data_IF_510585127835
#
_entry.id   IF_510585127835
#
_cell.length_a   1.000
_cell.length_b   1.000
_cell.length_c   1.000
_cell.angle_alpha   90.00
_cell.angle_beta   90.00
_cell.angle_gamma   90.00
#
_symmetry.space_group_name_H-M   'P 1'
#
loop_
_entity.id
_entity.type
_entity.pdbx_description
1 polymer ?
#
# COMPACT_ATOMS: atom_id res chain seq x y z
N UNK A 1 49.73 1.88 -27.66
CA UNK A 1 49.84 3.44 -28.00
C UNK A 1 48.34 4.06 -29.29
N UNK A 2 47.53 4.95 -29.33
CA UNK A 2 47.10 6.08 -28.46
C UNK A 2 45.81 5.66 -28.69
N UNK A 3 44.43 5.84 -27.84
CA UNK A 3 43.51 6.38 -28.06
C UNK A 3 43.36 7.54 -28.84
N UNK A 4 41.92 7.83 -29.47
CA UNK A 4 41.03 8.95 -29.15
C UNK A 4 39.42 8.87 -30.16
N UNK A 5 38.58 8.93 -29.70
CA UNK A 5 37.04 9.01 -29.29
C UNK A 5 36.85 9.99 -30.27
N UNK A 6 35.17 9.73 -30.52
CA UNK A 6 34.15 10.62 -31.09
C UNK A 6 33.05 9.78 -31.44
N UNK A 7 32.08 10.06 -30.67
CA UNK A 7 30.89 10.56 -30.64
C UNK A 7 29.83 10.72 -31.13
N UNK A 8 29.13 9.76 -31.27
CA UNK A 8 27.68 9.76 -32.26
C UNK A 8 26.61 10.92 -31.12
N UNK A 9 26.20 11.79 -32.99
CA UNK A 9 25.46 13.03 -32.96
C UNK A 9 23.98 12.13 -32.34
N UNK A 10 23.73 12.53 -31.01
CA UNK A 10 22.84 13.29 -30.30
C UNK A 10 21.82 14.34 -30.84
N UNK A 11 20.58 14.02 -31.50
CA UNK A 11 19.24 14.72 -31.54
C UNK A 11 18.90 15.95 -30.47
N UNK A 12 19.19 16.90 -30.46
CA UNK A 12 18.88 17.79 -29.43
C UNK A 12 17.19 18.74 -29.62
N UNK A 13 16.57 17.86 -28.69
CA UNK A 13 15.12 18.58 -29.22
C UNK A 13 15.25 20.11 -28.64
N UNK A 14 15.33 20.97 -29.60
CA UNK A 14 14.89 22.29 -30.09
C UNK A 14 13.57 23.19 -29.19
N UNK A 15 13.28 23.89 -28.24
CA UNK A 15 11.95 24.60 -28.05
C UNK A 15 11.94 25.51 -28.28
N UNK A 16 11.68 26.37 -29.33
CA UNK A 16 11.87 27.97 -29.82
C UNK A 16 10.31 28.97 -28.57
N UNK A 17 10.60 29.82 -28.77
CA UNK A 17 9.85 31.09 -28.89
C UNK A 17 9.51 31.62 -29.90
N UNK A 18 8.33 31.65 -30.76
CA UNK A 18 8.69 33.15 -31.75
C UNK A 18 6.95 34.48 -30.77
N UNK A 19 7.72 34.99 -31.01
CA UNK A 19 6.60 36.77 -30.87
C UNK A 19 6.05 36.51 -29.43
N UNK A 20 6.34 36.09 -28.48
CA UNK A 20 5.77 36.36 -27.22
C UNK A 20 4.87 34.73 -26.79
N UNK A 21 4.61 33.94 -27.89
CA UNK A 21 3.55 33.34 -27.61
C UNK A 21 4.70 31.74 -27.96
N UNK A 22 4.06 30.79 -26.22
CA UNK A 22 4.12 29.69 -26.61
C UNK A 22 3.14 28.64 -27.56
N UNK A 23 3.85 28.10 -29.02
CA UNK A 23 2.95 27.35 -29.57
C UNK A 23 3.83 25.69 -29.63
N UNK A 24 2.56 24.61 -29.07
CA UNK A 24 2.96 23.71 -28.64
C UNK A 24 3.41 22.55 -29.19
N UNK A 25 3.94 23.11 -30.65
CA UNK A 25 3.37 21.91 -31.55
C UNK A 25 5.06 21.60 -32.27
N UNK A 26 5.92 21.23 -31.07
CA UNK A 26 7.33 20.08 -31.04
C UNK A 26 7.47 19.57 -29.78
N UNK A 27 6.63 18.63 -29.35
CA UNK A 27 6.63 18.06 -28.29
C UNK A 27 5.90 16.78 -28.57
N UNK A 28 6.70 15.54 -29.10
CA UNK A 28 6.10 14.18 -29.45
C UNK A 28 5.01 14.18 -28.29
N UNK A 29 3.52 14.58 -28.42
CA UNK A 29 2.58 13.75 -28.48
C UNK A 29 2.19 12.45 -28.05
N UNK A 30 2.87 11.88 -27.30
CA UNK A 30 2.81 10.01 -27.12
C UNK A 30 3.38 10.01 -25.64
N UNK A 31 2.25 9.54 -24.99
CA UNK A 31 2.46 8.51 -23.45
C UNK A 31 3.88 7.29 -23.59
N UNK A 32 4.47 7.59 -25.12
CA UNK A 32 5.38 6.31 -24.84
C UNK A 32 6.29 6.19 -25.72
N UNK A 33 7.30 7.08 -25.03
CA UNK A 33 9.15 7.17 -25.91
C UNK A 33 9.59 7.00 -24.29
N UNK A 34 10.01 5.34 -24.45
CA UNK A 34 11.61 5.06 -23.43
C UNK A 34 12.55 5.70 -23.88
N UNK A 35 12.65 6.41 -24.07
CA UNK A 35 14.13 7.24 -24.46
C UNK A 35 14.36 8.38 -23.00
N UNK A 36 15.13 8.57 -22.25
CA UNK A 36 15.98 8.99 -21.24
C UNK A 36 16.06 10.57 -22.09
N UNK A 37 15.60 11.54 -21.40
CA UNK A 37 15.69 13.34 -21.62
C UNK A 37 17.06 13.23 -20.55
N UNK A 38 18.11 13.74 -21.68
CA UNK A 38 19.53 13.84 -21.28
C UNK A 38 19.42 15.18 -20.35
N UNK A 39 18.86 16.22 -20.33
CA UNK A 39 18.30 17.71 -20.30
C UNK A 39 18.06 18.66 -20.45
N UNK A 40 17.44 19.86 -20.34
CA UNK A 40 16.92 21.27 -20.84
C UNK A 40 17.57 22.17 -20.84
N UNK A 41 17.34 23.02 -21.79
CA UNK A 41 18.26 24.33 -22.09
C UNK A 41 17.14 25.43 -21.95
N UNK A 42 17.14 26.52 -21.48
CA UNK A 42 16.70 27.77 -21.38
C UNK A 42 17.46 28.85 -22.94
N UNK A 43 16.11 28.59 -23.34
CA UNK A 43 16.74 29.64 -24.36
C UNK A 43 15.87 31.26 -25.00
N UNK A 44 15.52 31.47 -23.61
CA UNK A 44 14.72 32.80 -23.61
C UNK A 44 15.81 33.79 -23.99
N UNK A 45 15.52 34.71 -25.29
CA UNK A 45 16.62 35.78 -25.81
C UNK A 45 15.82 36.79 -24.87
N UNK A 46 16.89 37.47 -24.13
CA UNK A 46 16.55 39.24 -23.65
C UNK A 46 16.17 39.93 -25.19
N UNK A 47 15.04 40.68 -24.72
CA UNK A 47 14.77 41.51 -25.62
C UNK A 47 15.70 43.21 -25.68
N UNK A 48 16.98 43.05 -24.89
CA UNK A 48 17.77 44.52 -24.66
C UNK A 48 19.19 44.01 -25.06
N UNK A 49 19.43 42.96 -25.26
CA UNK A 49 20.45 42.34 -25.33
C UNK A 49 20.80 41.41 -26.73
N UNK A 50 19.59 40.99 -27.17
CA UNK A 50 19.38 39.69 -27.81
C UNK A 50 20.50 38.90 -28.15
N UNK A 51 21.11 38.17 -26.50
CA UNK A 51 21.58 37.63 -26.07
C UNK A 51 20.92 35.78 -25.64
N UNK A 52 20.97 34.66 -25.87
CA UNK A 52 20.13 33.63 -25.27
C UNK A 52 20.48 33.86 -24.06
N UNK A 53 19.76 33.16 -23.42
CA UNK A 53 20.05 33.00 -21.42
C UNK A 53 20.94 31.54 -21.16
N UNK A 54 21.36 30.62 -22.51
CA UNK A 54 21.57 29.47 -22.69
C UNK A 54 22.13 28.40 -21.33
N UNK A 55 21.00 28.12 -20.18
CA UNK A 55 20.96 27.13 -18.99
C UNK A 55 20.81 26.13 -19.29
N UNK A 56 21.55 25.54 -18.39
CA UNK A 56 21.10 23.81 -18.70
C UNK A 56 20.56 23.21 -17.83
N UNK A 57 19.70 22.24 -17.38
CA UNK A 57 19.14 21.54 -16.78
C UNK A 57 19.06 20.20 -16.98
N UNK A 58 19.72 19.12 -16.04
CA UNK A 58 19.84 18.23 -16.07
C UNK A 58 18.98 16.55 -16.17
N UNK A 59 17.87 16.87 -14.98
CA UNK A 59 17.04 16.05 -14.75
C UNK A 59 15.64 16.13 -14.78
N UNK A 60 15.26 17.59 -14.77
CA UNK A 60 13.45 17.91 -14.84
C UNK A 60 13.16 19.32 -14.96
N UNK A 61 12.07 19.46 -16.49
CA UNK A 61 11.95 21.10 -16.85
C UNK A 61 11.28 21.56 -15.46
N UNK A 62 10.94 21.08 -14.81
CA UNK A 62 10.72 21.96 -13.40
C UNK A 62 11.48 22.65 -12.94
N UNK A 63 12.79 22.47 -12.97
CA UNK A 63 14.08 23.18 -12.60
C UNK A 63 14.24 24.75 -13.59
N UNK A 64 13.90 24.07 -14.92
CA UNK A 64 13.75 25.23 -15.85
C UNK A 64 12.67 26.24 -15.75
N UNK A 65 11.17 25.65 -15.49
CA UNK A 65 10.22 26.34 -15.05
C UNK A 65 10.23 27.75 -14.20
N UNK A 66 11.22 27.08 -12.87
CA UNK A 66 11.20 27.86 -12.02
C UNK A 66 12.48 29.19 -12.20
N UNK A 67 13.67 28.62 -13.56
CA UNK A 67 14.04 30.00 -13.58
C UNK A 67 13.72 30.80 -14.71
N UNK A 68 12.90 29.64 -15.79
CA UNK A 68 11.80 30.94 -16.31
C UNK A 68 11.60 31.90 -16.25
N UNK A 69 10.23 31.84 -14.81
CA UNK A 69 9.41 32.21 -14.09
C UNK A 69 10.32 33.53 -13.13
N UNK A 70 11.81 32.82 -12.49
CA UNK A 70 12.67 33.68 -11.34
C UNK A 70 13.12 34.81 -12.70
N UNK A 71 13.96 34.31 -13.24
CA UNK A 71 15.17 35.11 -14.12
C UNK A 71 14.40 36.05 -15.68
N UNK A 72 13.76 35.43 -16.31
CA UNK A 72 12.47 35.88 -17.40
C UNK A 72 11.24 36.14 -17.06
N UNK A 73 10.89 36.35 -15.86
CA UNK A 73 9.24 36.64 -15.20
C UNK A 73 8.45 36.42 -16.51
N UNK A 74 8.07 35.20 -16.69
CA UNK A 74 7.58 34.92 -18.22
C UNK A 74 6.72 33.51 -17.26
N UNK A 75 5.02 34.40 -17.46
CA UNK A 75 4.51 33.14 -16.52
C UNK A 75 3.72 32.73 -17.66
N UNK A 76 3.16 30.88 -17.30
CA UNK A 76 1.97 29.98 -18.17
C UNK A 76 0.94 30.55 -17.92
N UNK A 77 0.37 30.90 -19.00
CA UNK A 77 -1.40 31.20 -18.90
C UNK A 77 -2.01 29.98 -19.25
N UNK A 78 -1.73 29.23 -19.38
CA UNK A 78 -2.25 27.76 -19.75
C UNK A 78 -2.14 27.40 -17.88
N UNK A 79 -3.90 26.90 -17.55
CA UNK A 79 -3.84 26.47 -16.43
C UNK A 79 -3.41 24.52 -16.40
N UNK A 80 -2.11 24.78 -15.76
CA UNK A 80 -1.95 22.94 -14.65
C UNK A 80 -1.83 23.62 -13.71
N UNK A 81 -3.38 22.78 -12.87
CA UNK A 81 -3.36 23.52 -11.19
C UNK A 81 -1.69 22.46 -10.84
N UNK A 82 -1.33 23.19 -10.42
CA UNK A 82 0.12 22.84 -9.93
C UNK A 82 -0.28 21.54 -9.18
N UNK A 83 0.17 20.78 -9.13
CA UNK A 83 0.18 19.54 -8.33
C UNK A 83 1.02 19.85 -7.12
N UNK A 84 0.08 20.27 -6.30
CA UNK A 84 0.60 21.08 -5.10
C UNK A 84 1.54 19.61 -4.45
N UNK A 85 2.89 19.85 -3.81
CA UNK A 85 3.82 19.37 -2.84
C UNK A 85 2.47 18.76 -1.90
N UNK A 86 1.86 17.84 -2.28
CA UNK A 86 0.74 17.57 -0.81
C UNK A 86 2.21 16.89 -0.71
N UNK A 87 2.32 17.27 0.68
CA UNK A 87 3.55 16.70 1.32
C UNK A 87 2.67 15.09 1.66
N UNK A 88 4.29 14.42 1.61
CA UNK A 88 4.06 12.65 1.74
C UNK A 88 3.86 12.93 2.73
N UNK A 89 2.71 12.21 2.99
CA UNK A 89 2.66 11.65 4.65
C UNK A 89 4.20 11.25 5.24
N UNK A 90 3.76 11.77 6.54
CA UNK A 90 4.81 11.12 7.45
C UNK A 90 4.81 9.83 7.79
N UNK A 91 6.19 9.09 7.20
CA UNK A 91 6.09 7.03 6.82
C UNK A 91 5.64 6.57 8.54
N UNK A 92 5.77 7.31 9.42
CA UNK A 92 5.45 6.39 10.68
C UNK A 92 4.28 7.12 11.30
N UNK A 93 3.56 8.16 10.78
CA UNK A 93 2.44 8.42 11.01
C UNK A 93 1.20 7.42 10.21
N UNK A 94 1.87 7.39 8.86
CA UNK A 94 1.06 6.35 8.12
C UNK A 94 1.11 4.69 8.40
N UNK A 95 2.21 4.43 9.38
CA UNK A 95 2.17 2.76 9.53
C UNK A 95 1.17 3.08 10.71
N UNK A 96 1.71 4.20 11.89
CA UNK A 96 0.49 4.30 12.66
C UNK A 96 -1.28 4.15 12.25
N UNK A 97 -1.50 5.03 11.12
CA UNK A 97 -2.89 4.84 10.96
C UNK A 97 -3.14 3.18 10.61
N UNK A 98 -2.47 2.85 9.45
CA UNK A 98 -2.33 1.56 8.78
C UNK A 98 -2.42 0.32 9.80
N UNK A 99 -1.82 0.41 11.28
CA UNK A 99 -1.68 -0.51 12.29
C UNK A 99 -3.37 -0.14 12.99
N UNK A 100 -3.76 1.02 12.59
CA UNK A 100 -4.98 1.46 13.83
C UNK A 100 -6.10 0.88 13.07
N UNK A 101 -5.86 1.30 11.33
CA UNK A 101 -6.97 0.67 10.20
C UNK A 101 -6.80 -0.81 10.38
N UNK A 102 -5.89 -1.81 10.33
CA UNK A 102 -6.06 -2.82 10.51
C UNK A 102 -6.48 -3.41 11.53
N UNK A 103 -6.28 -3.19 13.13
CA UNK A 103 -6.63 -3.71 14.17
C UNK A 103 -8.44 -3.31 14.22
N UNK A 104 -8.26 -1.87 13.98
CA UNK A 104 -10.42 -2.18 13.72
C UNK A 104 -10.74 -3.17 12.71
N UNK A 105 -10.40 -2.82 11.92
CA UNK A 105 -10.82 -4.80 10.59
C UNK A 105 -11.21 -6.06 11.46
N UNK A 106 -10.10 -6.12 12.04
CA UNK A 106 -10.20 -7.37 12.51
C UNK A 106 -10.86 -8.06 13.96
N UNK A 107 -10.71 -6.49 14.81
CA UNK A 107 -11.60 -6.62 16.27
C UNK A 107 -12.92 -6.05 15.89
N UNK A 108 -13.63 -5.40 14.85
CA UNK A 108 -14.57 -5.36 14.75
C UNK A 108 -15.18 -6.05 13.39
N UNK A 109 -15.30 -7.14 13.00
CA UNK A 109 -15.36 -8.14 11.96
C UNK A 109 -15.54 -7.44 10.36
N UNK A 110 -14.87 -6.16 10.09
CA UNK A 110 -15.13 -5.73 9.49
C UNK A 110 -14.52 -6.20 7.59
N UNK A 111 -15.43 -6.16 6.60
CA UNK A 111 -15.17 -6.54 5.53
C UNK A 111 -13.79 -5.94 4.58
N UNK A 112 -13.17 -7.30 4.44
CA UNK A 112 -11.85 -6.15 4.02
C UNK A 112 -12.02 -5.43 2.92
N UNK A 113 -13.16 -5.23 2.17
CA UNK A 113 -13.56 -4.43 1.02
C UNK A 113 -13.99 -3.39 1.45
N UNK A 114 -14.43 -2.88 2.85
CA UNK A 114 -14.30 -1.46 3.03
C UNK A 114 -13.60 -0.43 2.97
N UNK A 115 -11.93 -0.59 2.46
CA UNK A 115 -10.70 0.42 2.41
C UNK A 115 -11.13 0.74 0.92
N UNK A 116 -11.69 -0.35 0.00
CA UNK A 116 -12.10 0.19 -1.53
C UNK A 116 -13.06 0.83 -1.27
N UNK A 117 -14.01 1.02 -0.35
CA UNK A 117 -15.29 1.63 -0.51
C UNK A 117 -14.83 3.37 -0.80
N UNK A 118 -15.40 3.69 -1.94
CA UNK A 118 -15.36 5.33 -1.73
C UNK A 118 -15.75 6.04 -1.43
N UNK A 119 -16.96 6.53 -0.75
CA UNK A 119 -17.37 7.09 0.99
C UNK A 119 -16.44 7.15 1.68
N UNK A 120 -16.47 5.69 2.61
CA UNK A 120 -14.83 5.39 3.64
C UNK A 120 -13.52 5.89 3.11
N UNK A 121 -12.92 6.20 1.82
CA UNK A 121 -11.94 6.63 1.37
C UNK A 121 -12.31 8.07 1.49
N UNK A 122 -13.11 9.09 1.06
CA UNK A 122 -13.27 10.56 1.36
C UNK A 122 -13.39 10.66 2.64
N UNK A 123 -13.76 9.70 3.43
CA UNK A 123 -13.69 10.36 5.02
C UNK A 123 -12.77 10.46 5.69
N UNK A 124 -11.80 9.05 5.14
CA UNK A 124 -10.42 9.12 5.62
C UNK A 124 -9.41 10.28 5.20
N UNK A 125 -9.70 10.50 3.76
CA UNK A 125 -9.42 11.83 3.46
C UNK A 125 -9.61 13.35 3.71
N UNK A 126 -10.70 12.73 4.27
CA UNK A 126 -11.36 14.15 5.25
C UNK A 126 -10.25 14.34 6.82
N UNK A 127 -9.81 13.10 7.39
CA UNK A 127 -9.17 12.96 8.63
C UNK A 127 -7.32 13.19 8.22
N UNK A 128 -7.32 12.78 7.23
CA UNK A 128 -5.91 13.11 6.71
C UNK A 128 -5.60 13.18 5.22
N UNK A 129 -5.36 14.20 4.80
CA UNK A 129 -5.56 14.79 3.24
C UNK A 129 -4.77 13.70 2.26
N UNK A 130 -4.03 13.23 2.54
CA UNK A 130 -2.71 12.81 1.34
C UNK A 130 -2.67 11.10 1.91
N UNK A 131 -3.33 10.74 3.14
CA UNK A 131 -3.74 9.47 3.60
C UNK A 131 -4.52 8.83 2.39
N UNK A 132 -3.11 7.61 1.71
CA UNK A 132 -4.03 6.55 1.24
C UNK A 132 -3.96 4.92 1.73
N UNK A 133 -5.07 4.51 2.24
CA UNK A 133 -5.42 3.11 3.18
C UNK A 133 -4.41 2.03 2.28
N UNK A 134 -3.96 0.98 3.11
CA UNK A 134 -3.33 -0.10 2.47
C UNK A 134 -4.57 -0.93 1.65
N UNK A 135 -4.53 -1.07 0.47
CA UNK A 135 -5.26 -2.37 -0.23
C UNK A 135 -5.61 -3.42 0.63
N UNK A 136 -6.86 -3.72 0.34
CA UNK A 136 -7.76 -5.07 1.05
C UNK A 136 -6.67 -6.26 0.66
N UNK A 137 -5.93 -6.71 -0.42
CA UNK A 137 -4.54 -7.95 -0.36
C UNK A 137 -3.58 -7.88 0.67
N UNK A 138 -2.65 -6.16 1.06
CA UNK A 138 -1.87 -6.14 2.02
C UNK A 138 -2.85 -5.93 3.58
N UNK A 139 -4.07 -5.73 3.75
CA UNK A 139 -5.14 -5.98 5.06
C UNK A 139 -4.94 -7.62 4.85
N UNK A 140 -5.26 -8.20 3.79
CA UNK A 140 -5.35 -9.31 4.59
C UNK A 140 -4.21 -10.55 4.74
N UNK A 141 -2.83 -9.96 4.00
CA UNK A 141 -1.68 -10.88 4.57
C UNK A 141 -1.21 -10.23 5.98
N UNK A 142 -1.65 -9.03 5.92
CA UNK A 142 -1.20 -8.39 7.73
C UNK A 142 -1.81 -8.76 8.44
N UNK A 143 -3.14 -9.01 8.67
CA UNK A 143 -4.14 -10.10 9.43
C UNK A 143 -3.85 -12.05 9.45
N UNK A 144 -3.56 -12.00 8.11
CA UNK A 144 -2.54 -13.71 8.63
C UNK A 144 -1.90 -13.56 9.01
N UNK A 145 -0.64 -12.57 9.22
CA UNK A 145 0.55 -12.57 9.63
C UNK A 145 0.59 -12.23 11.35
N UNK A 146 -0.53 -11.61 11.50
CA UNK A 146 -0.83 -11.37 13.08
C UNK A 146 -1.86 -12.89 13.45
N UNK A 147 -2.61 -13.41 12.77
CA UNK A 147 -3.16 -14.70 13.27
C UNK A 147 -2.17 -15.61 13.29
N UNK A 148 -1.09 -16.10 12.56
CA UNK A 148 -0.25 -17.03 12.96
C UNK A 148 1.12 -16.68 13.86
N UNK A 149 1.03 -15.31 14.28
CA UNK A 149 1.40 -14.88 15.83
C UNK A 149 0.19 -15.21 16.65
N UNK A 150 -0.29 -14.27 16.89
CA UNK A 150 -1.56 -14.71 17.89
C UNK A 150 -1.53 -16.54 17.93
N UNK A 151 -1.65 -17.31 17.02
CA UNK A 151 -1.38 -18.86 17.18
C UNK A 151 -0.42 -19.36 17.87
N UNK A 152 0.63 -19.08 17.09
CA UNK A 152 2.29 -19.34 18.31
C UNK A 152 1.95 -19.02 19.84
N UNK A 153 1.60 -17.57 19.76
CA UNK A 153 1.69 -17.10 21.39
C UNK A 153 0.40 -17.78 22.04
N UNK A 154 -0.52 -18.84 21.56
CA UNK A 154 -1.65 -19.15 22.22
C UNK A 154 -0.90 -20.82 22.18
N UNK A 155 -0.55 -21.19 21.24
CA UNK A 155 -0.01 -22.47 21.62
C UNK A 155 0.97 -22.64 22.34
N UNK A 156 2.05 -21.56 22.94
CA UNK A 156 2.93 -21.81 24.10
C UNK A 156 2.36 -21.37 25.26
N UNK A 157 1.30 -20.86 25.50
CA UNK A 157 0.45 -20.26 26.77
C UNK A 157 -0.43 -21.50 26.89
N UNK A 158 -0.62 -22.35 26.33
CA UNK A 158 -1.75 -23.60 26.16
C UNK A 158 -0.64 -24.53 26.55
N UNK A 159 0.64 -24.51 26.37
CA UNK A 159 1.59 -25.51 26.47
C UNK A 159 2.09 -25.34 28.33
N UNK A 160 2.49 -24.17 28.39
CA UNK A 160 3.05 -23.99 29.73
C UNK A 160 1.87 -23.11 30.83
N UNK A 161 0.66 -23.47 30.42
CA UNK A 161 -0.90 -23.00 31.23
C UNK A 161 -0.48 -23.84 32.50
N UNK A 162 -0.15 -24.98 32.77
CA UNK A 162 -0.10 -25.79 34.23
C UNK A 162 -1.63 -26.44 34.49
N UNK A 163 -2.48 -26.10 34.02
CA UNK A 163 -4.11 -26.57 34.03
C UNK A 163 -4.64 -27.29 33.09
N UNK A 164 -5.45 -28.09 33.44
CA UNK A 164 -6.52 -28.77 32.43
C UNK A 164 -7.01 -28.12 31.70
N UNK A 165 -7.09 -28.10 30.26
CA UNK A 165 -7.74 -27.97 28.87
C UNK A 165 -8.63 -28.82 28.70
N UNK A 166 -10.25 -28.03 28.54
CA UNK A 166 -11.07 -28.15 28.48
C UNK A 166 -11.46 -28.37 26.77
N UNK A 167 -11.72 -29.24 25.94
CA UNK A 167 -12.06 -29.24 24.67
C UNK A 167 -13.37 -29.13 23.94
N UNK A 168 -14.03 -28.19 23.85
CA UNK A 168 -15.42 -28.16 23.23
C UNK A 168 -15.82 -28.14 21.60
N UNK A 169 -16.00 -28.87 21.10
CA UNK A 169 -16.53 -28.98 19.53
C UNK A 169 -18.24 -28.59 19.13
N UNK A 170 -18.32 -28.34 18.43
CA UNK A 170 -20.20 -27.69 17.50
C UNK A 170 -19.83 -28.05 16.28
N UNK A 171 -20.73 -28.46 16.02
CA UNK A 171 -21.25 -28.58 14.76
C UNK A 171 -22.79 -27.46 14.12
N UNK A 172 -21.89 -26.93 12.44
CA UNK A 172 -23.21 -26.40 12.07
C UNK A 172 -23.47 -26.63 10.67
N UNK A 173 -24.66 -26.66 10.43
CA UNK A 173 -24.54 -27.02 8.50
C UNK A 173 -25.15 -25.25 8.14
N UNK A 174 -24.15 -24.37 7.20
CA UNK A 174 -24.62 -23.49 6.50
C UNK A 174 -26.02 -23.19 5.97
N UNK A 175 -26.40 -22.43 5.37
CA UNK A 175 -27.42 -22.09 4.29
C UNK A 175 -26.92 -22.80 3.04
N UNK A 176 -26.00 -22.68 2.72
CA UNK A 176 -25.47 -23.87 1.64
C UNK A 176 -24.93 -24.76 1.24
N UNK A 177 -25.37 -25.67 2.78
CA UNK A 177 -25.41 -26.62 3.14
C UNK A 177 -23.93 -27.19 3.06
N UNK A 178 -22.74 -26.31 3.48
CA UNK A 178 -21.57 -26.70 4.17
C UNK A 178 -21.75 -26.97 5.80
N UNK A 179 -20.86 -27.86 6.16
CA UNK A 179 -21.03 -28.42 7.95
C UNK A 179 -19.52 -27.82 8.12
N UNK A 180 -19.74 -27.41 9.45
CA UNK A 180 -18.40 -27.35 9.63
C UNK A 180 -18.54 -27.48 11.18
N UNK A 181 -17.35 -27.57 11.48
CA UNK A 181 -17.14 -28.04 13.15
C UNK A 181 -15.89 -27.13 13.43
N UNK A 182 -16.39 -26.35 14.55
CA UNK A 182 -16.00 -25.00 16.01
C UNK A 182 -14.99 -25.89 16.83
N UNK A 183 -13.87 -25.98 16.82
CA UNK A 183 -13.14 -26.11 18.30
C UNK A 183 -13.05 -25.03 19.14
N UNK A 184 -13.07 -25.06 20.55
CA UNK A 184 -13.01 -24.19 21.58
C UNK A 184 -12.46 -24.89 22.60
N UNK A 185 -11.24 -24.28 23.02
CA UNK A 185 -10.33 -24.21 24.11
C UNK A 185 -11.39 -23.05 25.66
N UNK A 186 -11.27 -24.32 26.21
CA UNK A 186 -12.00 -23.51 27.98
C UNK A 186 -10.39 -24.26 28.81
N UNK A 187 -9.95 -22.94 29.73
CA UNK A 187 -8.83 -23.15 30.43
C UNK A 187 -9.10 -22.55 31.58
N UNK A 188 -8.09 -22.27 33.08
CA UNK A 188 -8.48 -21.70 33.90
C UNK A 188 -6.69 -20.56 33.85
N UNK A 189 -6.64 -19.65 34.57
CA UNK A 189 -5.01 -19.26 34.94
C UNK A 189 -4.10 -20.39 36.34
N UNK A 190 -3.55 -20.44 36.38
CA UNK A 190 -2.66 -21.51 37.03
C UNK A 190 -3.13 -21.15 38.50
N UNK A 191 -3.56 -19.98 39.17
CA UNK A 191 -4.26 -19.35 40.10
C UNK A 191 -5.56 -20.07 40.33
N UNK A 192 -6.32 -20.05 39.79
CA UNK A 192 -7.73 -20.39 39.09
C UNK A 192 -8.51 -19.23 39.42
N UNK A 193 -8.08 -17.88 39.59
CA UNK A 193 -8.92 -16.96 39.90
C UNK A 193 -9.35 -16.10 37.86
N UNK A 194 -9.15 -16.79 37.18
CA UNK A 194 -9.73 -16.26 35.49
C UNK A 194 -9.41 -17.19 34.93
N UNK A 195 -11.36 -17.62 34.33
CA UNK A 195 -11.56 -18.51 32.97
C UNK A 195 -11.02 -17.97 32.26
N UNK A 196 -10.79 -18.54 30.72
CA UNK A 196 -10.57 -18.32 29.38
C UNK A 196 -11.00 -19.06 28.54
N UNK A 197 -11.63 -18.60 27.16
CA UNK A 197 -11.98 -19.36 26.14
C UNK A 197 -11.23 -18.51 25.10
N UNK A 198 -11.03 -19.58 24.21
CA UNK A 198 -10.77 -19.48 22.92
C UNK A 198 -11.05 -20.50 21.53
N UNK A 199 -11.82 -19.72 20.58
CA UNK A 199 -11.64 -20.34 18.90
C UNK A 199 -10.11 -20.94 18.86
N UNK A 200 -10.47 -22.33 18.65
CA UNK A 200 -8.89 -22.70 17.92
C UNK A 200 -9.24 -22.79 16.57
N UNK A 201 -9.78 -23.19 15.69
CA UNK A 201 -10.47 -23.24 14.68
C UNK A 201 -11.66 -23.56 14.60
N UNK A 202 -12.15 -22.87 12.84
CA UNK A 202 -13.29 -23.84 12.59
C UNK A 202 -13.05 -23.87 11.26
N UNK A 203 -13.24 -25.26 11.15
CA UNK A 203 -12.97 -25.90 9.71
C UNK A 203 -14.32 -26.21 8.94
N UNK A 204 -13.98 -26.30 7.93
CA UNK A 204 -15.31 -27.53 7.04
C UNK A 204 -15.02 -29.11 6.96
N UNK A 205 -16.09 -29.56 7.63
CA UNK A 205 -15.99 -31.01 7.72
C UNK A 205 -17.12 -31.18 6.37
N UNK A 206 -16.11 -32.27 5.77
CA UNK A 206 -17.08 -33.26 5.34
C UNK A 206 -17.83 -34.53 5.22
N UNK A 207 -18.71 -35.08 4.49
CA UNK A 207 -19.44 -36.20 4.80
C UNK A 207 -18.57 -37.43 4.86
N UNK A 208 -18.51 -38.42 5.90
CA UNK A 208 -19.31 -38.49 6.59
C UNK A 208 -18.99 -37.52 7.80
N UNK A 209 -20.16 -36.97 8.61
CA UNK A 209 -19.95 -36.54 10.17
C UNK A 209 -20.17 -37.50 11.20
N UNK A 210 -18.80 -38.73 10.84
CA UNK A 210 -18.79 -39.47 12.28
C UNK A 210 -18.03 -39.08 13.08
N UNK A 211 -17.68 -39.85 14.10
CA UNK A 211 -16.72 -40.05 14.96
C UNK A 211 -15.07 -40.06 15.01
N UNK A 212 -14.99 -40.68 13.44
CA UNK A 212 -13.95 -40.87 13.06
C UNK A 212 -13.46 -39.63 12.35
N UNK A 213 -14.11 -38.82 11.54
CA UNK A 213 -14.23 -37.84 10.81
C UNK A 213 -13.57 -36.36 11.61
N UNK A 214 -14.64 -36.90 12.47
CA UNK A 214 -14.90 -35.65 13.64
C UNK A 214 -12.85 -35.37 14.82
N UNK A 215 -12.96 -36.64 14.89
CA UNK A 215 -11.17 -37.37 15.83
C UNK A 215 -10.11 -36.49 14.79
N UNK A 216 -10.48 -36.93 13.58
CA UNK A 216 -9.18 -36.67 12.37
C UNK A 216 -9.02 -34.99 12.25
N UNK A 217 -9.97 -34.49 12.09
CA UNK A 217 -10.07 -32.76 11.88
C UNK A 217 -9.72 -32.67 13.42
N UNK A 218 -10.52 -33.12 14.96
CA UNK A 218 -9.94 -32.25 16.51
C UNK A 218 -8.18 -32.47 16.04
N UNK A 219 -7.63 -33.92 15.78
CA UNK A 219 -5.91 -34.06 15.71
C UNK A 219 -5.61 -33.13 14.83
N UNK A 220 -5.72 -32.57 13.47
CA UNK A 220 -4.97 -31.31 12.61
C UNK A 220 -5.25 -30.27 13.37
N UNK A 221 -6.18 -30.14 14.66
CA UNK A 221 -6.14 -28.55 14.63
C UNK A 221 -5.23 -28.69 15.75
N UNK A 222 -5.43 -29.46 17.11
CA UNK A 222 -4.58 -29.63 17.82
C UNK A 222 -3.24 -30.16 17.47
N UNK A 223 -2.84 -30.85 16.73
CA UNK A 223 -1.47 -31.31 16.43
C UNK A 223 -0.38 -29.91 15.56
N UNK A 224 -1.36 -29.21 15.19
CA UNK A 224 -0.86 -28.19 14.08
C UNK A 224 -0.52 -26.73 15.01
N UNK A 225 -1.47 -27.27 16.49
CA UNK A 225 -1.31 -25.86 17.46
C UNK A 225 -0.62 -26.59 18.59
N UNK A 226 0.34 -27.79 18.44
CA UNK A 226 1.60 -28.33 19.15
C UNK A 226 2.76 -28.43 18.57
#
# INVERSE_FOLDING_TARGET
MTEKTAVTEATTTKARIVNGQWRRNMLPASRNIRKKVKGARCIVVDPKTKQECGKDFSTSTTNLWRHVEKAHRIQDEGHVVRPSTARRINPQLKEEIDRALVRWVYHDFQAFRVVSNKYFRRLLKKCHKNYEPPGRKAISRDIKTHFFEARRQLKDLLQDTGSKIALKTGYWSAINRLSFLVVTAHWFSPDHETFFNCVLDFVRIEHPHDGETTFKALKKITDTSA
#
